data_IF_583168955627
#
_entry.id   IF_583168955627
#
_cell.length_a   1.000
_cell.length_b   1.000
_cell.length_c   1.000
_cell.angle_alpha   90.00
_cell.angle_beta   90.00
_cell.angle_gamma   90.00
#
_symmetry.space_group_name_H-M   'P 1'
#
loop_
_entity.id
_entity.type
_entity.pdbx_description
1 polymer ?
#
# COMPACT_ATOMS: atom_id res chain seq x y z
N UNK A 1 -2.48 12.24 9.88
CA UNK A 1 -3.97 11.71 9.68
C UNK A 1 -5.04 11.84 11.16
N UNK A 2 -5.77 11.95 11.14
CA UNK A 2 -6.63 12.20 12.31
C UNK A 2 -8.40 11.44 12.23
N UNK A 3 -8.47 10.33 12.55
CA UNK A 3 -9.76 9.39 12.82
C UNK A 3 -10.86 10.22 13.32
N UNK A 4 -11.93 10.71 12.21
CA UNK A 4 -12.90 11.04 12.38
C UNK A 4 -13.65 11.25 13.47
N UNK A 5 -13.73 9.62 14.08
CA UNK A 5 -14.78 9.22 15.29
C UNK A 5 -14.54 10.05 16.59
N UNK A 6 -12.79 9.51 16.83
CA UNK A 6 -12.78 9.74 18.29
C UNK A 6 -11.48 10.57 18.51
N UNK A 7 -10.89 10.98 17.33
CA UNK A 7 -9.77 11.77 17.08
C UNK A 7 -8.47 11.16 17.89
N UNK A 8 -8.10 9.99 17.17
CA UNK A 8 -7.01 9.47 17.00
C UNK A 8 -6.07 9.35 16.22
N UNK A 9 -4.78 10.17 16.39
CA UNK A 9 -4.02 10.60 15.34
C UNK A 9 -3.26 9.91 15.26
N UNK A 10 -2.44 9.86 14.01
CA UNK A 10 -1.45 8.85 13.25
C UNK A 10 -0.66 9.49 12.50
N UNK A 11 0.78 9.33 12.09
CA UNK A 11 1.67 9.95 11.32
C UNK A 11 1.41 9.28 10.16
N UNK A 12 2.68 9.98 9.11
CA UNK A 12 2.60 9.74 7.34
C UNK A 12 2.75 8.03 7.42
N UNK A 13 3.48 7.51 8.82
CA UNK A 13 4.11 6.01 8.73
C UNK A 13 3.03 5.83 9.21
N UNK A 14 1.37 5.77 9.90
CA UNK A 14 1.07 4.92 10.23
C UNK A 14 0.85 4.91 11.48
N UNK A 15 1.79 5.05 12.38
CA UNK A 15 1.85 5.14 13.43
C UNK A 15 0.85 6.02 14.75
N UNK A 16 0.77 4.90 15.34
CA UNK A 16 -0.79 6.04 16.90
C UNK A 16 0.28 6.87 17.33
N UNK A 17 0.13 8.19 17.08
CA UNK A 17 0.82 9.34 17.96
C UNK A 17 0.04 9.89 18.73
N UNK A 18 -0.86 10.02 19.07
CA UNK A 18 -2.12 10.72 19.84
C UNK A 18 -3.31 9.94 20.27
N UNK A 19 -4.10 10.43 21.25
CA UNK A 19 -5.13 9.66 21.60
C UNK A 19 -5.64 10.60 22.62
N UNK A 20 -7.05 10.93 22.60
CA UNK A 20 -7.62 11.77 23.08
C UNK A 20 -7.95 11.21 24.28
N UNK A 21 -7.72 12.27 25.94
CA UNK A 21 -7.86 11.74 27.00
C UNK A 21 -7.01 10.11 27.55
N UNK A 22 -5.83 9.90 27.07
CA UNK A 22 -5.57 9.20 26.84
C UNK A 22 -4.97 9.10 28.73
N UNK A 23 -4.54 9.55 29.20
CA UNK A 23 -3.96 9.22 30.51
C UNK A 23 -5.50 9.13 31.42
N UNK A 24 -6.51 9.52 31.00
CA UNK A 24 -7.78 9.30 31.98
C UNK A 24 -8.46 7.79 31.72
N UNK A 25 -8.14 7.74 30.34
CA UNK A 25 -9.39 6.75 29.74
C UNK A 25 -9.16 5.42 29.49
N UNK A 26 -7.11 5.74 29.53
CA UNK A 26 -6.35 4.42 28.71
C UNK A 26 -4.63 4.91 29.31
N UNK A 27 -4.73 4.52 30.66
CA UNK A 27 -3.43 5.26 31.26
C UNK A 27 -2.46 3.87 30.67
N UNK A 28 -2.80 2.25 30.47
CA UNK A 28 -1.75 1.50 30.00
C UNK A 28 -1.60 1.57 28.15
N UNK A 29 -2.83 2.60 27.62
CA UNK A 29 -2.46 2.14 26.22
C UNK A 29 -0.89 2.03 25.71
N UNK A 30 -0.76 1.28 24.73
CA UNK A 30 0.78 1.10 24.53
C UNK A 30 0.59 1.67 22.74
N UNK A 31 1.11 2.79 22.54
CA UNK A 31 0.37 3.45 21.09
C UNK A 31 0.78 2.19 20.12
N UNK A 32 2.22 2.22 19.99
CA UNK A 32 2.89 1.37 18.97
C UNK A 32 2.24 -0.20 18.49
N UNK A 33 1.19 -0.58 19.46
CA UNK A 33 0.43 -1.86 19.61
C UNK A 33 -0.68 -1.76 18.91
N UNK A 34 -1.06 -0.42 18.14
CA UNK A 34 -2.50 0.08 17.87
C UNK A 34 -2.46 0.52 16.80
N UNK A 35 -1.31 0.60 16.00
CA UNK A 35 -1.52 1.29 14.79
C UNK A 35 -2.16 0.21 14.05
N UNK A 36 -2.57 0.32 12.53
CA UNK A 36 -3.24 -0.32 11.57
C UNK A 36 -1.96 -1.38 11.02
N UNK A 37 -3.20 -2.80 10.53
CA UNK A 37 -1.72 -3.38 10.21
C UNK A 37 -1.15 -2.46 8.65
N UNK A 38 0.42 -2.85 8.98
CA UNK A 38 1.22 -2.72 7.62
C UNK A 38 1.62 -4.04 7.03
N UNK A 39 1.38 -3.14 5.26
CA UNK A 39 1.79 -3.91 4.70
C UNK A 39 3.38 -3.90 4.40
N UNK A 40 3.97 -5.07 3.40
CA UNK A 40 5.43 -5.21 3.13
C UNK A 40 5.08 -4.10 2.12
N UNK A 41 6.27 -3.01 1.34
CA UNK A 41 6.19 -2.61 0.12
C UNK A 41 7.23 -2.58 -0.47
N UNK A 42 6.99 -2.51 -1.44
CA UNK A 42 8.16 -2.75 -2.98
C UNK A 42 7.99 -2.21 -3.93
N UNK A 43 8.92 -2.12 -4.73
CA UNK A 43 8.62 -1.21 -6.30
C UNK A 43 9.02 -1.68 -6.67
N UNK A 44 8.97 -2.11 -8.56
CA UNK A 44 9.40 -2.55 -9.99
C UNK A 44 9.07 -1.10 -10.77
N UNK A 45 9.88 -0.60 -11.11
CA UNK A 45 10.37 0.81 -12.19
C UNK A 45 9.42 1.34 -12.18
N UNK A 46 9.33 2.30 -11.41
CA UNK A 46 7.94 3.41 -11.21
C UNK A 46 6.62 2.73 -10.32
N UNK A 47 6.47 0.98 -10.58
CA UNK A 47 5.17 0.03 -10.02
C UNK A 47 5.13 0.52 -8.61
N UNK A 48 4.44 0.66 -7.79
CA UNK A 48 4.58 0.14 -6.51
C UNK A 48 3.41 -0.78 -6.10
N UNK A 49 3.98 -2.05 -5.64
CA UNK A 49 2.87 -3.06 -4.69
C UNK A 49 3.47 -3.13 -3.52
N UNK A 50 2.38 -4.52 -2.97
CA UNK A 50 1.95 -4.14 -1.71
C UNK A 50 1.97 -5.93 -1.39
N UNK A 51 2.33 -6.40 -0.16
CA UNK A 51 1.76 -7.83 -0.12
C UNK A 51 1.74 -7.44 1.71
N UNK A 52 0.34 -8.31 2.25
CA UNK A 52 0.55 -8.46 3.66
C UNK A 52 0.96 -9.47 4.17
N UNK A 53 1.42 -10.65 3.77
CA UNK A 53 2.23 -11.96 4.09
C UNK A 53 3.89 -11.77 4.21
N UNK A 54 4.17 -12.05 5.74
CA UNK A 54 5.48 -11.51 5.69
C UNK A 54 6.44 -13.06 4.97
N UNK A 55 5.76 -14.01 5.29
CA UNK A 55 6.19 -15.31 4.86
C UNK A 55 6.76 -15.24 2.87
N UNK A 56 5.42 -14.54 2.55
CA UNK A 56 5.86 -14.43 0.85
C UNK A 56 6.94 -13.91 0.58
N UNK A 57 7.23 -14.80 -0.84
CA UNK A 57 8.55 -14.49 -1.79
C UNK A 57 8.67 -12.58 -1.82
N UNK A 58 9.67 -12.00 -2.21
CA UNK A 58 9.79 -10.95 -2.63
C UNK A 58 9.36 -10.25 -3.97
N UNK A 59 8.87 -9.15 -4.47
CA UNK A 59 8.54 -8.77 -5.59
C UNK A 59 9.45 -9.33 -6.39
N UNK A 60 10.71 -9.14 -6.48
CA UNK A 60 11.50 -9.63 -7.40
C UNK A 60 11.34 -11.05 -7.91
N UNK A 61 10.77 -11.86 -6.78
CA UNK A 61 10.66 -13.54 -7.18
C UNK A 61 9.88 -13.69 -7.33
N UNK A 62 8.75 -12.59 -6.89
CA UNK A 62 6.88 -13.21 -7.11
C UNK A 62 6.88 -12.66 -8.67
N UNK A 63 7.51 -11.80 -9.53
CA UNK A 63 7.73 -11.19 -10.95
C UNK A 63 8.29 -12.36 -11.76
N UNK A 64 9.56 -12.86 -11.21
CA UNK A 64 10.05 -13.83 -12.06
C UNK A 64 10.14 -13.04 -13.49
N UNK A 65 10.33 -14.40 -14.45
CA UNK A 65 10.72 -14.10 -15.50
C UNK A 65 9.65 -12.91 -16.49
N UNK A 66 8.25 -12.79 -15.80
CA UNK A 66 7.53 -11.99 -16.38
C UNK A 66 7.64 -10.16 -16.37
N UNK A 67 8.81 -10.14 -15.81
CA UNK A 67 10.14 -8.85 -15.63
C UNK A 67 10.41 -8.76 -16.83
N UNK A 68 10.89 -9.55 -17.67
CA UNK A 68 11.34 -9.15 -18.84
C UNK A 68 9.93 -8.32 -19.91
N UNK A 69 8.45 -9.36 -20.10
CA UNK A 69 7.94 -8.70 -20.90
C UNK A 69 7.25 -7.00 -19.79
N UNK A 70 7.45 -6.89 -18.79
CA UNK A 70 6.73 -5.90 -17.97
C UNK A 70 8.26 -4.71 -18.84
N UNK A 71 9.23 -4.55 -18.88
CA UNK A 71 10.47 -4.10 -19.31
C UNK A 71 10.27 -3.60 -20.09
N UNK A 72 9.46 -4.23 -21.43
CA UNK A 72 9.42 -3.40 -22.67
C UNK A 72 8.34 -2.45 -22.50
N UNK A 73 7.69 -1.92 -21.31
CA UNK A 73 6.76 -0.88 -20.98
C UNK A 73 7.33 0.15 -20.59
N UNK A 74 8.04 -0.35 -19.32
CA UNK A 74 8.63 0.53 -17.99
C UNK A 74 10.21 0.80 -17.86
N UNK A 75 10.79 0.14 -19.00
CA UNK A 75 12.35 0.53 -18.82
C UNK A 75 12.92 1.05 -20.36
N UNK A 76 12.01 2.00 -21.07
CA UNK A 76 12.40 2.32 -22.45
C UNK A 76 13.30 3.20 -22.55
N UNK A 77 13.69 3.68 -21.41
CA UNK A 77 14.54 5.15 -21.04
C UNK A 77 15.28 5.15 -19.74
N UNK A 78 16.37 5.50 -19.73
CA UNK A 78 16.84 6.00 -18.50
C UNK A 78 15.69 6.54 -17.45
N UNK A 79 15.26 7.86 -18.22
CA UNK A 79 14.34 8.60 -17.23
C UNK A 79 13.34 7.67 -16.52
N UNK A 80 12.98 6.92 -17.11
CA UNK A 80 12.20 6.03 -16.24
C UNK A 80 10.67 6.26 -16.78
N UNK A 81 9.19 6.18 -16.44
CA UNK A 81 8.03 6.47 -16.37
C UNK A 81 7.24 7.32 -15.45
N UNK A 82 6.29 8.11 -15.87
CA UNK A 82 5.75 8.85 -14.93
C UNK A 82 4.12 8.51 -15.63
N UNK A 83 3.17 8.70 -14.18
CA UNK A 83 1.73 8.82 -14.26
C UNK A 83 1.53 10.21 -14.61
N UNK A 84 0.74 10.40 -15.81
CA UNK A 84 -0.49 11.60 -16.06
C UNK A 84 -1.16 11.60 -14.23
N UNK A 85 -1.29 12.58 -14.23
CA UNK A 85 -2.18 12.98 -12.38
C UNK A 85 -3.80 12.78 -12.84
N UNK A 86 -4.38 12.08 -12.16
CA UNK A 86 -5.55 11.50 -12.04
C UNK A 86 -5.61 10.01 -12.21
N UNK A 87 -6.64 9.32 -11.86
CA UNK A 87 -6.93 7.98 -11.90
C UNK A 87 -8.38 7.92 -12.18
N UNK A 88 -8.77 7.23 -13.26
CA UNK A 88 -10.28 7.00 -13.81
C UNK A 88 -10.73 5.95 -13.07
N UNK A 89 -12.09 6.02 -12.42
CA UNK A 89 -12.78 4.94 -11.52
C UNK A 89 -14.39 4.84 -12.01
N UNK A 90 -14.31 3.68 -12.50
CA UNK A 90 -16.13 3.09 -12.99
C UNK A 90 -16.39 1.77 -11.85
N UNK A 91 -17.39 1.28 -12.24
CA UNK A 91 -17.84 -0.11 -11.61
C UNK A 91 -18.16 -1.02 -12.66
N UNK A 92 -17.81 -2.24 -12.46
CA UNK A 92 -18.11 -3.08 -13.39
C UNK A 92 -19.10 -3.84 -12.34
N UNK A 93 -19.85 -4.48 -13.06
CA UNK A 93 -20.98 -5.66 -12.20
C UNK A 93 -20.63 -7.26 -12.15
N UNK A 94 -19.06 -7.69 -12.68
CA UNK A 94 -18.32 -9.23 -12.88
C UNK A 94 -17.90 -9.27 -12.12
N UNK A 95 -17.16 -11.03 -12.11
CA UNK A 95 -15.90 -11.18 -11.17
C UNK A 95 -14.82 -10.53 -12.08
N UNK A 96 -13.83 -10.09 -10.91
CA UNK A 96 -12.81 -9.66 -11.12
C UNK A 96 -11.74 -10.79 -12.31
N UNK A 97 -11.70 -11.78 -12.11
CA UNK A 97 -11.01 -12.43 -12.49
C UNK A 97 -11.33 -12.55 -14.20
N UNK A 98 -12.42 -12.54 -14.99
CA UNK A 98 -12.86 -11.81 -16.17
C UNK A 98 -12.08 -10.82 -17.02
N UNK A 99 -11.94 -9.81 -16.36
CA UNK A 99 -10.73 -8.60 -17.07
C UNK A 99 -9.50 -9.13 -16.59
N UNK A 100 -8.49 -9.78 -15.62
CA UNK A 100 -7.98 -10.36 -15.66
C UNK A 100 -7.18 -11.57 -16.93
N UNK A 101 -8.38 -12.24 -17.12
CA UNK A 101 -7.67 -13.35 -17.95
C UNK A 101 -7.84 -12.78 -19.58
N UNK A 102 -8.78 -11.67 -20.41
CA UNK A 102 -8.79 -11.22 -21.38
C UNK A 102 -7.62 -10.87 -21.79
#
# INVERSE_FOLDING_TARGET
FACRYHGWAYDTAGNLVSVPFQEEAFPNLRREEWGPLQARVETYKGLIFANWDADAPDLDTYLGEAKFYMDHMLDRSDAGTEAIPAVQKWVIPCNWKSPAEH
#
